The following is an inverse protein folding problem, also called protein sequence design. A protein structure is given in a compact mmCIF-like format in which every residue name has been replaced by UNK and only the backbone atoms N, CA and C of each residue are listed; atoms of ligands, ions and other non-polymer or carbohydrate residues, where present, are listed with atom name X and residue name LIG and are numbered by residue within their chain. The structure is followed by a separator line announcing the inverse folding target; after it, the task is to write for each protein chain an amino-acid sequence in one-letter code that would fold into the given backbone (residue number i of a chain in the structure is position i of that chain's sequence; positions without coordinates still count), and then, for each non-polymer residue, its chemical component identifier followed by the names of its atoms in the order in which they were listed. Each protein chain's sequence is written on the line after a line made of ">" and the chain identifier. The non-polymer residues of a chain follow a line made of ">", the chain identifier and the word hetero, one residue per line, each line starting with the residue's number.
data_IF_498662305581
#
_entry.id   IF_498662305581
#
_cell.length_a   1.000
_cell.length_b   1.000
_cell.length_c   1.000
_cell.angle_alpha   90.00
_cell.angle_beta   90.00
_cell.angle_gamma   90.00
#
_symmetry.space_group_name_H-M   'P 1'
#
loop_
_entity.id
_entity.type
_entity.pdbx_description
1 polymer ?
#
# COMPACT_ATOMS: atom_id res chain seq x y z
N UNK A 1 17.87 -3.64 -13.91
CA UNK A 1 17.17 -3.70 -12.63
C UNK A 1 16.98 -4.77 -12.16
N UNK A 2 17.67 -5.01 -10.56
CA UNK A 2 17.61 -6.33 -9.83
C UNK A 2 16.17 -6.12 -9.58
N UNK A 3 15.85 -7.70 -8.99
CA UNK A 3 14.69 -8.17 -8.40
C UNK A 3 13.81 -7.12 -7.54
N UNK A 4 14.45 -7.01 -6.84
CA UNK A 4 14.09 -5.43 -5.60
C UNK A 4 13.81 -3.92 -6.21
N UNK A 5 14.46 -3.66 -7.46
CA UNK A 5 14.24 -2.72 -7.97
C UNK A 5 12.67 -2.92 -8.79
N UNK A 6 12.71 -3.78 -9.19
CA UNK A 6 11.31 -4.28 -9.99
C UNK A 6 10.24 -4.16 -8.81
N UNK A 7 10.59 -4.83 -7.51
CA UNK A 7 9.39 -5.33 -6.43
C UNK A 7 9.21 -3.77 -6.29
N UNK A 8 10.09 -2.44 -6.19
CA UNK A 8 9.79 -1.63 -5.79
C UNK A 8 9.18 -0.76 -6.33
N UNK A 9 9.23 -0.55 -7.44
CA UNK A 9 8.49 0.30 -8.50
C UNK A 9 7.40 -0.73 -8.70
N UNK A 10 6.79 -1.69 -8.74
CA UNK A 10 5.46 -2.15 -8.87
C UNK A 10 4.85 -1.64 -7.08
N UNK A 11 5.48 -2.11 -6.48
CA UNK A 11 4.67 -0.92 -4.73
C UNK A 11 4.65 0.26 -5.32
N UNK A 12 5.07 1.23 -5.42
CA UNK A 12 5.18 2.53 -5.81
C UNK A 12 3.90 2.43 -6.86
N UNK A 13 4.23 2.26 -7.56
CA UNK A 13 2.67 2.20 -8.56
C UNK A 13 1.28 1.96 -8.26
N UNK A 14 1.85 0.71 -7.24
CA UNK A 14 0.30 0.22 -6.47
C UNK A 14 -0.34 1.68 -5.83
N UNK A 15 0.41 2.01 -4.71
CA UNK A 15 0.36 3.13 -4.20
C UNK A 15 -0.61 4.22 -4.52
N UNK A 16 -1.01 4.70 -5.16
CA UNK A 16 -2.25 5.58 -6.00
C UNK A 16 -3.26 4.88 -5.79
N UNK A 17 -3.46 3.90 -6.32
CA UNK A 17 -4.51 2.64 -6.67
C UNK A 17 -4.93 2.29 -5.10
N UNK A 18 -4.21 1.91 -4.59
CA UNK A 18 -4.49 1.41 -3.37
C UNK A 18 -5.48 2.34 -2.30
N UNK A 19 -4.81 4.48 -2.66
CA UNK A 19 -5.35 5.05 -2.24
C UNK A 19 -7.11 5.35 -2.32
N UNK A 20 -7.19 4.96 -3.92
CA UNK A 20 -8.11 5.03 -4.47
C UNK A 20 -9.31 3.86 -4.14
N UNK A 21 -8.82 2.57 -4.18
CA UNK A 21 -10.22 1.74 -4.50
C UNK A 21 -9.53 0.32 -2.84
N UNK A 22 -8.41 0.94 -2.02
CA UNK A 22 -8.49 0.16 -0.85
C UNK A 22 -8.12 -1.03 -1.29
N UNK A 23 -8.41 -2.17 -0.54
CA UNK A 23 -8.19 -3.97 -0.66
C UNK A 23 -8.98 -4.30 -2.47
N UNK A 24 -9.75 -3.06 -2.95
CA UNK A 24 -10.56 -3.92 -3.57
C UNK A 24 -9.96 -3.47 -5.12
N UNK A 25 -8.71 -3.12 -5.14
CA UNK A 25 -8.05 -3.14 -6.51
C UNK A 25 -7.47 -4.35 -6.74
N UNK A 26 -8.05 -4.76 -8.45
CA UNK A 26 -7.22 -5.71 -9.59
C UNK A 26 -5.94 -6.07 -9.70
N UNK A 27 -5.39 -6.98 -9.75
CA UNK A 27 -4.09 -7.37 -10.11
C UNK A 27 -3.99 -6.92 -11.60
N UNK A 28 -5.06 -6.78 -12.01
CA UNK A 28 -4.81 -6.11 -13.67
C UNK A 28 -4.76 -4.53 -13.50
N UNK A 29 -5.47 -4.00 -12.99
CA UNK A 29 -5.23 -2.45 -12.37
C UNK A 29 -3.86 -2.38 -12.30
N UNK A 30 -3.37 -3.16 -11.18
CA UNK A 30 -1.49 -2.66 -10.26
C UNK A 30 -0.89 -3.41 -11.94
N UNK A 31 -0.97 -4.68 -12.84
CA UNK A 31 -0.04 -4.24 -14.07
C UNK A 31 -0.17 -2.97 -14.82
N UNK A 32 -1.40 -3.33 -15.35
CA UNK A 32 -1.89 -1.16 -16.31
C UNK A 32 -0.60 -0.56 -15.59
N UNK A 33 -0.63 -0.14 -14.21
CA UNK A 33 0.11 1.00 -13.46
C UNK A 33 1.44 0.97 -13.52
N UNK A 34 1.85 -0.21 -13.18
CA UNK A 34 3.11 -0.63 -13.15
C UNK A 34 4.22 -0.57 -15.01
N UNK A 35 3.07 -0.65 -15.71
CA UNK A 35 3.60 -1.23 -17.22
C UNK A 35 3.99 -2.23 -17.28
N UNK A 36 3.61 -3.69 -16.67
CA UNK A 36 3.91 -4.69 -16.71
C UNK A 36 2.55 -5.77 -16.61
N UNK A 37 3.60 -6.77 -18.13
CA UNK A 37 1.96 -7.89 -17.28
C UNK A 37 1.97 -8.39 -16.20
N UNK A 38 0.66 -9.27 -15.89
CA UNK A 38 0.10 -9.60 -14.99
C UNK A 38 1.08 -10.67 -14.15
N UNK A 39 1.52 -11.93 -14.78
CA UNK A 39 2.53 -13.03 -14.61
C UNK A 39 3.60 -12.59 -14.15
N UNK A 40 3.77 -11.37 -14.28
CA UNK A 40 5.15 -10.54 -14.19
C UNK A 40 4.88 -9.88 -12.55
N UNK A 41 3.75 -9.74 -12.16
CA UNK A 41 3.44 -9.54 -10.26
C UNK A 41 3.64 -10.61 -9.88
N UNK A 42 3.43 -11.73 -9.94
CA UNK A 42 3.22 -13.17 -9.20
C UNK A 42 5.04 -13.61 -9.05
N UNK A 43 5.88 -12.99 -10.23
CA UNK A 43 7.62 -13.38 -10.06
C UNK A 43 7.98 -12.21 -9.16
N UNK A 44 7.20 -11.36 -8.47
CA UNK A 44 8.30 -9.98 -7.64
C UNK A 44 7.01 -10.16 -6.77
N UNK A 45 5.86 -10.83 -6.39
CA UNK A 45 5.69 -11.28 -5.29
C UNK A 45 4.89 -12.49 -5.32
N UNK A 46 4.68 -13.37 -4.25
CA UNK A 46 4.12 -14.85 -4.14
C UNK A 46 2.28 -14.26 -3.83
N UNK A 47 2.01 -13.12 -3.57
CA UNK A 47 0.31 -13.09 -3.54
C UNK A 47 -0.25 -11.58 -3.46
N UNK A 48 -1.25 -11.57 -4.01
CA UNK A 48 -1.86 -10.10 -3.89
C UNK A 48 -1.84 -9.17 -2.43
N UNK A 49 -1.42 -9.87 -1.49
CA UNK A 49 -1.51 -9.55 -0.25
C UNK A 49 0.08 -8.86 0.48
N UNK A 50 0.60 -9.40 -0.22
CA UNK A 50 1.70 -9.43 0.07
C UNK A 50 2.69 -8.43 -0.75
N UNK A 51 1.65 -8.17 -1.73
CA UNK A 51 2.14 -6.67 -2.92
C UNK A 51 0.94 -5.91 -2.12
N UNK A 52 0.29 -5.70 -1.92
CA UNK A 52 -0.89 -4.52 -1.23
C UNK A 52 0.19 -4.43 -0.06
N UNK A 53 0.47 -5.07 0.82
CA UNK A 53 1.52 -4.94 2.10
C UNK A 53 2.83 -4.05 1.86
N UNK A 54 3.25 -4.28 0.77
CA UNK A 54 4.36 -3.67 0.05
C UNK A 54 3.92 -2.00 -0.19
N UNK A 55 2.75 -1.74 -1.21
CA UNK A 55 2.39 -0.83 -1.37
C UNK A 55 2.11 -0.10 0.11
N UNK A 56 1.16 -0.49 0.70
CA UNK A 56 1.17 0.56 2.02
C UNK A 56 2.45 0.65 2.91
N UNK A 57 3.02 0.10 3.00
CA UNK A 57 4.19 0.24 3.71
C UNK A 57 5.32 1.98 2.83
N UNK A 58 5.40 1.51 1.84
CA UNK A 58 5.58 2.58 0.67
C UNK A 58 4.64 3.87 1.12
N UNK A 59 3.29 3.73 1.12
CA UNK A 59 2.62 4.48 1.18
C UNK A 59 2.44 5.45 2.80
N UNK A 60 3.04 4.71 3.39
CA UNK A 60 3.02 5.31 5.32
C UNK A 60 4.47 5.43 5.84
N UNK A 61 5.15 5.61 4.70
CA UNK A 61 6.81 6.25 4.83
C UNK A 61 6.43 7.59 4.96
N UNK A 62 7.13 7.87 6.44
CA UNK A 62 7.19 9.48 6.68
C UNK A 62 7.69 10.48 6.23
N UNK A 63 9.24 9.73 4.90
CA UNK A 63 9.86 10.67 4.35
C UNK A 63 9.38 11.65 3.18
N UNK A 64 7.97 10.97 2.62
CA UNK A 64 7.27 11.76 1.96
C UNK A 64 6.62 13.42 2.36
N UNK A 65 6.20 12.94 3.52
CA UNK A 65 5.36 13.97 4.56
C UNK A 65 7.01 14.92 5.02
N UNK A 66 8.03 14.48 5.44
CA UNK A 66 9.21 15.33 5.53
C UNK A 66 9.50 16.36 4.64
N UNK A 67 9.85 15.44 3.40
CA UNK A 67 10.16 16.31 1.81
C UNK A 67 9.14 17.02 1.63
N UNK A 68 7.99 16.98 1.97
CA UNK A 68 6.59 18.49 1.79
C UNK A 68 6.75 19.49 2.67
N UNK A 69 6.89 19.14 3.63
CA UNK A 69 7.22 20.49 5.07
C UNK A 69 8.88 20.77 4.32
N UNK A 70 10.08 19.93 3.94
CA UNK A 70 11.19 20.91 3.47
C UNK A 70 10.95 21.77 2.63
N UNK A 71 10.01 21.52 1.59
CA UNK A 71 9.96 22.23 0.48
C UNK A 71 9.12 23.32 0.66
N UNK A 72 8.33 23.58 1.55
CA UNK A 72 7.45 24.97 1.79
C UNK A 72 8.32 26.24 1.25
N UNK A 73 7.63 26.86 0.51
CA UNK A 73 8.25 28.10 0.40
C UNK A 73 8.18 29.19 2.01
N UNK A 74 9.50 30.00 2.27
CA UNK A 74 9.05 30.74 3.36
C UNK A 74 8.42 32.09 2.85
N UNK A 75 7.45 32.19 4.33
CA UNK A 75 6.21 32.41 4.20
C UNK A 75 6.06 34.43 5.13
N UNK A 76 5.64 35.09 5.06
CA UNK A 76 5.79 36.62 5.57
C UNK A 76 5.58 36.41 7.04
N UNK A 77 5.21 35.58 7.86
CA UNK A 77 4.83 35.42 9.26
C UNK A 77 4.99 34.48 9.46
N UNK A 78 5.58 33.41 10.66
CA UNK A 78 5.83 32.01 11.63
C UNK A 78 4.02 31.71 11.73
N UNK A 79 2.91 32.42 11.81
CA UNK A 79 1.45 31.89 11.63
C UNK A 79 1.47 31.63 10.22
N UNK A 80 2.01 32.12 9.68
CA UNK A 80 1.21 31.67 8.05
C UNK A 80 2.43 30.42 7.55
N UNK A 81 3.56 30.45 8.38
CA UNK A 81 4.55 28.99 8.20
C UNK A 81 3.86 27.94 9.08
N UNK A 82 3.20 28.02 10.21
CA UNK A 82 3.24 27.01 10.69
C UNK A 82 1.51 26.38 9.87
N UNK A 83 0.56 27.38 9.44
CA UNK A 83 -0.38 27.00 8.89
C UNK A 83 -0.72 26.09 7.57
N UNK A 84 0.87 26.67 6.75
CA UNK A 84 1.50 25.73 5.66
C UNK A 84 2.09 24.16 5.93
N UNK A 85 2.94 24.23 7.16
CA UNK A 85 2.83 22.84 8.36
C UNK A 85 1.88 22.26 8.40
N UNK A 86 1.06 22.90 9.37
CA UNK A 86 -0.72 22.05 9.69
C UNK A 86 -1.30 21.27 7.98
N UNK A 87 -0.96 22.11 7.28
CA UNK A 87 -2.14 22.15 6.05
C UNK A 87 -1.63 20.56 5.16
N UNK A 88 0.01 20.50 5.64
CA UNK A 88 0.58 19.15 4.97
C UNK A 88 0.59 18.20 5.91
N UNK A 89 1.01 18.64 7.14
CA UNK A 89 0.58 17.51 8.24
C UNK A 89 -1.02 16.75 8.82
N UNK A 90 -1.86 17.71 8.14
CA UNK A 90 -3.37 17.27 7.67
C UNK A 90 -3.49 16.16 6.75
N UNK A 91 -2.91 17.01 5.49
CA UNK A 91 -3.37 15.78 4.23
C UNK A 91 -2.93 14.61 4.29
N UNK A 92 -1.49 14.75 4.93
CA UNK A 92 -0.90 13.34 5.69
C UNK A 92 -1.52 12.54 6.04
N UNK A 93 -2.54 12.89 7.44
CA UNK A 93 -2.56 12.12 8.03
C UNK A 93 -4.19 11.91 7.42
N UNK A 94 -4.94 12.32 6.45
CA UNK A 94 -6.06 11.77 5.69
C UNK A 94 -5.75 10.69 5.06
N UNK A 95 -4.27 10.96 4.37
CA UNK A 95 -4.05 9.82 3.25
C UNK A 95 -3.35 8.27 4.36
N UNK A 96 -2.49 8.82 5.45
CA UNK A 96 -2.50 7.77 6.25
C UNK A 96 -3.72 6.68 6.50
N UNK A 97 -4.76 7.49 7.23
CA UNK A 97 -5.88 7.05 7.40
C UNK A 97 -7.30 6.11 6.45
N UNK A 98 -7.24 6.89 5.15
CA UNK A 98 -7.11 5.98 4.22
C UNK A 98 -6.54 4.40 3.92
N UNK A 99 -5.10 4.78 3.82
CA UNK A 99 -4.13 3.62 3.59
C UNK A 99 -4.50 2.32 4.98
N UNK A 100 -4.62 3.17 5.81
CA UNK A 100 -4.61 1.95 7.59
C UNK A 100 -6.11 1.20 7.22
N UNK A 101 -7.46 2.09 6.40
CA UNK A 101 -8.35 1.49 6.53
C UNK A 101 -7.70 0.16 5.43
N UNK A 102 -7.58 0.34 4.46
CA UNK A 102 -7.33 -0.44 3.33
C UNK A 102 -6.23 -1.69 4.03
N UNK A 103 -5.66 -1.78 4.81
CA UNK A 103 -4.74 -2.00 5.49
C UNK A 103 -5.12 -3.39 6.13
N UNK A 104 -6.01 -2.78 7.49
CA UNK A 104 -7.22 -3.53 7.76
C UNK A 104 -8.16 -4.13 7.14
N UNK A 105 -8.59 -3.59 6.41
CA UNK A 105 -9.25 -4.63 4.87
C UNK A 105 -8.33 -6.18 4.70
N UNK A 106 -7.20 -5.74 4.30
CA UNK A 106 -6.64 -6.44 3.77
C UNK A 106 -6.22 -7.86 4.64
N UNK A 107 -5.61 -7.66 5.80
CA UNK A 107 -5.09 -8.17 6.88
C UNK A 107 -6.38 -9.26 7.48
N UNK A 108 -7.95 -8.51 7.69
CA UNK A 108 -8.57 -9.45 7.84
C UNK A 108 -9.46 -10.61 7.08
N UNK A 109 -8.97 -10.20 5.43
CA UNK A 109 -9.36 -11.23 4.52
C UNK A 109 -8.22 -12.05 4.51
N UNK A 110 -7.03 -11.96 4.80
CA UNK A 110 -5.82 -12.55 5.06
C UNK A 110 -5.56 -13.97 6.06
N UNK A 111 -6.29 -13.54 6.77
CA UNK A 111 -6.49 -14.18 7.89
C UNK A 111 -7.56 -15.04 7.55
N UNK A 112 -8.29 -14.78 7.44
CA UNK A 112 -9.83 -15.64 6.97
C UNK A 112 -9.35 -16.52 6.02
N UNK A 113 -8.63 -16.38 5.19
CA UNK A 113 -8.36 -17.24 4.04
C UNK A 113 -7.26 -18.23 4.78
N UNK A 114 -6.41 -17.96 5.77
CA UNK A 114 -5.70 -18.71 6.46
C UNK A 114 -6.40 -19.84 7.40
N UNK A 115 -7.47 -18.91 8.28
CA UNK A 115 -8.08 -20.01 8.92
C UNK A 115 -9.48 -21.11 8.06
N UNK A 116 -9.40 -20.53 6.82
CA UNK A 116 -10.23 -22.20 6.19
C UNK A 116 -8.98 -22.98 5.36
N UNK A 117 -7.96 -22.02 5.04
CA UNK A 117 -6.84 -23.35 4.49
C UNK A 117 -6.60 -24.44 5.87
N UNK A 118 -6.89 -23.50 7.13
CA UNK A 118 -6.43 -24.74 8.00
C UNK A 118 -7.35 -25.89 8.51
N UNK A 119 -8.34 -25.60 8.10
CA UNK A 119 -9.83 -26.30 8.41
C UNK A 119 -10.08 -27.48 7.24
N UNK A 120 -9.82 -27.03 6.17
CA UNK A 120 -9.89 -27.97 5.16
C UNK A 120 -8.61 -28.90 4.95
N UNK A 121 -7.31 -28.65 5.27
CA UNK A 121 -6.30 -29.85 5.78
C UNK A 121 -6.65 -30.63 6.83
N UNK A 122 -7.48 -30.23 7.61
CA UNK A 122 -7.67 -31.22 9.26
C UNK A 122 -9.20 -32.72 8.60
N UNK A 123 -9.85 -31.32 7.47
CA UNK A 123 -11.00 -32.38 7.35
C UNK A 123 -10.03 -33.55 5.79
N UNK A 124 -9.54 -32.88 5.50
CA UNK A 124 -8.83 -33.89 4.66
C UNK A 124 -7.94 -35.31 5.15
N UNK A 125 -7.46 -35.07 6.20
CA UNK A 125 -6.75 -36.32 7.28
C UNK A 125 -7.49 -36.82 7.97
N UNK A 126 -8.95 -36.24 8.20
CA UNK A 126 -10.39 -37.27 8.99
C UNK A 126 -11.04 -38.27 7.82
N UNK A 127 -10.05 -38.26 6.42
CA UNK A 127 -10.78 -39.35 5.45
C UNK A 127 -9.91 -40.59 4.80
N UNK A 128 -8.60 -40.29 5.03
CA UNK A 128 -8.05 -41.21 4.81
C UNK A 128 -7.65 -42.43 5.99
#
# INVERSE_FOLDING_TARGET
>A
MSRDDRRAAIALATVPLLEEHGSGVSTRQIAVAAGVAEGTLFRAFDDKVELLTAAAERALDPAEGIAAVDALPPAGSLAAELVQVAEVVAERGRRVRRIMVAVHAILASDEGRRAAAVRGARGADALG
#
